data_IF_369648778554
#
_entry.id   IF_369648778554
#
_cell.length_a   1.000
_cell.length_b   1.000
_cell.length_c   1.000
_cell.angle_alpha   90.00
_cell.angle_beta   90.00
_cell.angle_gamma   90.00
#
_symmetry.space_group_name_H-M   'P 1'
#
loop_
_entity.id
_entity.type
_entity.pdbx_description
1 polymer ?
#
# COMPACT_ATOMS: atom_id res chain seq x y z
N UNK A 1 9.37 21.81 -3.70
CA UNK A 1 9.79 21.37 -2.55
C UNK A 1 10.34 20.17 -1.90
N UNK A 2 11.26 20.44 -1.49
CA UNK A 2 12.21 20.04 -0.18
C UNK A 2 10.61 19.39 0.93
N UNK A 3 10.73 18.09 0.52
CA UNK A 3 10.22 17.80 1.44
C UNK A 3 10.61 16.59 2.60
N UNK A 4 9.63 16.82 3.92
CA UNK A 4 10.48 15.85 5.35
C UNK A 4 9.63 14.95 5.35
N UNK A 5 10.53 13.39 5.53
CA UNK A 5 9.45 12.24 4.98
C UNK A 5 9.85 11.31 5.91
N UNK A 6 9.16 10.50 6.22
CA UNK A 6 9.56 8.90 7.17
C UNK A 6 9.00 7.84 5.93
N UNK A 7 9.84 6.90 6.64
CA UNK A 7 9.74 5.34 6.07
C UNK A 7 10.21 4.92 7.28
N UNK A 8 9.11 3.96 7.68
CA UNK A 8 9.42 3.17 8.38
C UNK A 8 8.81 2.21 9.19
N UNK A 9 9.03 0.90 9.28
CA UNK A 9 8.75 -0.11 9.47
C UNK A 9 7.31 -0.70 8.70
N UNK A 10 8.04 -0.67 7.65
CA UNK A 10 7.77 -1.45 6.03
C UNK A 10 8.62 -3.01 6.35
N UNK A 11 7.77 -3.84 5.56
CA UNK A 11 8.43 -4.66 5.17
C UNK A 11 8.34 -5.53 4.09
N UNK A 12 9.50 -5.22 3.66
CA UNK A 12 10.42 -5.49 1.64
C UNK A 12 10.28 -6.71 1.66
N UNK A 13 9.45 -7.83 0.80
CA UNK A 13 9.38 -9.38 0.55
C UNK A 13 9.93 -8.84 -0.71
N UNK A 14 11.31 -9.31 -1.22
CA UNK A 14 11.50 -9.52 -3.11
C UNK A 14 10.80 -10.80 -3.45
N UNK A 15 9.54 -10.98 -4.41
CA UNK A 15 9.03 -11.74 -5.17
C UNK A 15 10.14 -12.55 -6.09
N UNK A 16 9.71 -13.80 -6.96
CA UNK A 16 10.28 -14.12 -8.40
C UNK A 16 10.80 -13.57 -9.46
N UNK A 17 10.07 -12.26 -9.36
CA UNK A 17 10.06 -11.07 -10.77
C UNK A 17 10.77 -10.28 -9.76
N UNK A 18 11.57 -9.87 -8.76
CA UNK A 18 12.80 -9.38 -8.52
C UNK A 18 14.03 -9.69 -8.33
N UNK A 19 14.79 -9.14 -9.51
CA UNK A 19 16.26 -9.67 -10.52
C UNK A 19 16.83 -10.02 -8.99
N UNK A 20 17.49 -11.21 -9.91
CA UNK A 20 18.74 -11.87 -8.12
C UNK A 20 19.87 -11.67 -8.91
N UNK A 21 20.69 -11.34 -9.99
CA UNK A 21 21.85 -10.70 -10.35
C UNK A 21 22.36 -10.29 -9.21
N UNK A 22 23.68 -10.02 -9.45
CA UNK A 22 24.61 -9.38 -8.17
C UNK A 22 24.59 -7.99 -9.14
N UNK A 23 24.34 -7.57 -9.84
CA UNK A 23 24.86 -6.07 -9.86
C UNK A 23 23.08 -5.30 -9.25
N UNK A 24 22.44 -6.10 -9.70
CA UNK A 24 20.86 -5.97 -9.33
C UNK A 24 20.52 -5.84 -7.20
N UNK A 25 21.55 -6.69 -6.32
CA UNK A 25 21.59 -6.85 -5.59
C UNK A 25 21.06 -5.05 -4.60
N UNK A 26 21.55 -4.21 -5.18
CA UNK A 26 20.91 -3.15 -4.58
C UNK A 26 19.47 -2.64 -4.76
N UNK A 27 19.06 -3.03 -6.25
CA UNK A 27 17.23 -2.94 -6.33
C UNK A 27 16.76 -4.27 -5.33
N UNK A 28 17.13 -5.17 -5.27
CA UNK A 28 16.56 -6.12 -4.74
C UNK A 28 16.68 -5.97 -3.27
N UNK A 29 17.40 -5.03 -2.58
CA UNK A 29 17.14 -4.61 -1.13
C UNK A 29 17.07 -3.25 -0.79
N UNK A 30 16.98 -2.56 -1.91
CA UNK A 30 16.49 -1.15 -1.59
C UNK A 30 15.47 -0.71 -0.81
N UNK A 31 15.57 0.52 -0.25
CA UNK A 31 14.29 0.84 0.49
C UNK A 31 14.49 2.32 -0.05
N UNK A 32 15.11 3.17 -0.59
CA UNK A 32 15.09 4.53 -1.51
C UNK A 32 15.80 4.33 -2.35
N UNK A 33 15.64 5.63 -3.18
CA UNK A 33 16.60 6.18 -4.15
C UNK A 33 16.32 7.71 -4.02
N UNK A 34 16.85 8.39 -3.46
CA UNK A 34 17.04 9.84 -3.06
C UNK A 34 18.19 10.73 -3.81
N UNK A 35 17.44 11.61 -4.50
CA UNK A 35 17.79 12.55 -5.31
C UNK A 35 17.48 13.80 -5.53
N UNK A 36 18.21 14.91 -6.07
CA UNK A 36 17.65 16.43 -6.58
C UNK A 36 17.38 16.45 -7.97
N UNK A 37 16.37 17.73 -7.32
CA UNK A 37 16.61 17.99 -9.11
C UNK A 37 18.03 18.24 -10.17
N UNK A 38 17.71 18.33 -11.21
CA UNK A 38 19.22 18.59 -12.26
C UNK A 38 18.29 19.63 -13.14
N UNK A 39 19.40 20.02 -14.00
CA UNK A 39 19.15 21.22 -14.67
C UNK A 39 17.87 20.45 -15.99
N UNK A 40 18.10 19.75 -15.97
CA UNK A 40 17.22 18.69 -17.09
C UNK A 40 15.95 19.52 -16.89
N UNK A 41 15.52 18.66 -15.60
CA UNK A 41 13.93 18.93 -15.14
C UNK A 41 13.89 20.87 -14.54
N UNK A 42 14.62 21.39 -14.55
CA UNK A 42 14.78 22.56 -13.90
C UNK A 42 14.48 23.94 -14.59
N UNK A 43 14.85 23.36 -15.99
CA UNK A 43 15.23 24.15 -17.38
C UNK A 43 13.99 23.72 -18.85
N UNK A 44 13.65 24.18 -19.02
CA UNK A 44 12.77 24.26 -20.63
C UNK A 44 14.06 23.98 -21.78
N UNK A 45 13.25 23.36 -22.47
CA UNK A 45 14.02 23.34 -24.28
C UNK A 45 15.22 24.39 -24.43
N UNK A 46 14.62 25.55 -24.50
CA UNK A 46 15.89 26.91 -24.77
C UNK A 46 16.94 26.87 -23.50
N UNK A 47 16.93 26.18 -22.47
CA UNK A 47 17.80 26.56 -21.64
C UNK A 47 17.13 27.31 -20.42
N UNK A 48 16.31 28.25 -20.12
CA UNK A 48 15.83 28.92 -19.23
C UNK A 48 14.91 28.07 -18.15
N UNK A 49 15.35 28.62 -16.96
CA UNK A 49 14.98 28.47 -16.08
C UNK A 49 13.07 28.23 -15.61
N UNK A 50 12.92 27.18 -15.71
CA UNK A 50 11.62 27.05 -15.24
C UNK A 50 10.82 27.31 -14.08
N UNK A 51 9.21 26.79 -13.37
CA UNK A 51 8.85 27.17 -12.36
C UNK A 51 9.93 25.95 -11.03
N UNK A 52 10.29 25.09 -11.32
CA UNK A 52 10.95 23.90 -10.29
C UNK A 52 12.80 24.50 -10.48
N UNK A 53 13.27 25.47 -10.93
CA UNK A 53 14.38 26.16 -9.85
C UNK A 53 14.04 26.67 -8.33
N UNK A 54 13.43 26.61 -7.84
CA UNK A 54 13.97 26.56 -6.39
C UNK A 54 13.82 24.91 -6.13
N UNK A 55 13.77 24.25 -6.64
CA UNK A 55 14.14 22.79 -6.30
C UNK A 55 15.18 22.43 -6.92
N UNK A 56 16.41 23.10 -7.89
CA UNK A 56 17.90 22.77 -8.12
C UNK A 56 18.34 22.45 -7.15
N UNK A 57 19.17 21.23 -7.00
CA UNK A 57 20.11 20.90 -6.18
C UNK A 57 19.48 20.58 -4.71
N UNK A 58 18.05 20.85 -4.71
CA UNK A 58 17.93 20.62 -2.96
C UNK A 58 17.27 19.56 -2.31
N UNK A 59 18.11 18.90 -1.45
CA UNK A 59 17.35 18.16 -0.94
C UNK A 59 16.62 17.69 0.09
N UNK A 60 15.81 16.73 0.09
CA UNK A 60 14.82 16.47 1.20
C UNK A 60 15.48 16.13 2.72
N UNK A 61 14.58 15.97 3.51
CA UNK A 61 15.19 15.09 4.76
C UNK A 61 14.43 13.47 5.14
N UNK A 62 15.04 13.02 5.69
CA UNK A 62 14.60 11.67 5.95
C UNK A 62 15.02 10.78 6.79
N UNK A 63 13.90 10.36 7.56
CA UNK A 63 13.42 9.45 8.85
C UNK A 63 13.33 8.41 8.34
N UNK A 64 14.56 7.36 8.50
CA UNK A 64 14.25 5.59 8.00
C UNK A 64 14.87 4.67 8.76
N UNK A 65 13.40 4.40 9.09
CA UNK A 65 14.13 3.53 10.15
C UNK A 65 13.00 2.40 10.30
N UNK A 66 13.47 1.34 11.15
CA UNK A 66 12.21 -0.23 11.44
C UNK A 66 11.93 -1.00 10.53
N UNK A 67 12.79 -0.73 9.03
CA UNK A 67 12.23 -1.48 8.10
C UNK A 67 13.09 -2.38 8.03
N UNK A 68 11.83 -3.60 7.75
CA UNK A 68 12.71 -5.14 7.56
C UNK A 68 12.81 -5.05 5.80
N UNK A 69 13.88 -5.85 5.09
CA UNK A 69 14.31 -6.50 4.47
C UNK A 69 14.54 -7.76 4.27
N UNK A 70 13.37 -8.66 3.74
CA UNK A 70 13.69 -10.29 3.54
C UNK A 70 14.69 -10.84 3.05
N UNK A 71 15.91 -11.42 3.29
CA UNK A 71 17.02 -12.17 2.79
C UNK A 71 18.09 -10.83 3.09
N UNK A 72 18.16 -9.91 3.71
CA UNK A 72 19.28 -9.04 3.84
C UNK A 72 19.22 -8.34 5.45
N UNK A 73 20.09 -9.11 6.11
CA UNK A 73 19.86 -8.61 7.86
C UNK A 73 20.62 -8.02 7.75
N UNK A 74 21.52 -7.43 6.89
CA UNK A 74 22.03 -5.95 7.04
C UNK A 74 21.44 -4.39 6.61
N UNK A 75 20.63 -4.47 6.01
CA UNK A 75 20.43 -3.15 5.70
C UNK A 75 18.41 -3.30 6.43
N UNK A 76 18.27 -4.48 7.22
CA UNK A 76 17.60 -4.88 8.08
C UNK A 76 17.59 -4.23 9.56
N UNK A 77 18.73 -4.49 10.20
CA UNK A 77 19.94 -3.73 11.29
C UNK A 77 19.97 -2.66 11.09
N UNK A 78 20.48 -1.60 9.69
CA UNK A 78 20.53 -0.48 9.42
C UNK A 78 20.03 -0.06 8.37
N UNK A 79 19.16 0.90 7.99
CA UNK A 79 18.39 0.86 6.80
C UNK A 79 18.99 1.83 5.38
N UNK A 80 20.06 2.60 6.32
CA UNK A 80 21.06 3.38 5.58
C UNK A 80 22.09 3.11 5.01
N UNK A 81 22.38 1.48 5.59
CA UNK A 81 24.02 1.18 5.50
C UNK A 81 24.05 0.93 4.00
N UNK A 82 22.76 -0.09 3.23
CA UNK A 82 22.70 -0.52 2.30
C UNK A 82 21.37 -0.03 1.59
N UNK A 83 20.91 0.15 2.04
CA UNK A 83 19.18 0.41 2.19
C UNK A 83 19.25 1.35 1.43
N UNK A 84 19.50 2.89 1.19
CA UNK A 84 19.64 3.64 0.63
C UNK A 84 20.60 4.69 0.17
N UNK A 85 19.88 4.55 -1.51
CA UNK A 85 20.79 5.34 -2.45
C UNK A 85 20.62 6.59 -3.03
N UNK A 86 21.65 6.75 -3.80
CA UNK A 86 21.71 8.17 -4.71
C UNK A 86 20.78 8.43 -5.98
N UNK A 87 20.00 8.79 -6.47
CA UNK A 87 18.90 8.23 -7.49
C UNK A 87 19.78 8.13 -9.02
N UNK A 88 21.02 8.80 -9.23
CA UNK A 88 21.95 9.35 -10.01
C UNK A 88 22.83 7.49 -10.38
N UNK A 89 22.50 6.30 -10.12
CA UNK A 89 23.29 5.42 -10.22
C UNK A 89 23.91 4.52 -10.87
N UNK A 90 23.27 5.49 -12.72
CA UNK A 90 23.91 4.50 -13.60
C UNK A 90 24.28 5.50 -15.06
N UNK A 91 23.55 6.53 -14.78
CA UNK A 91 23.93 7.54 -16.25
C UNK A 91 24.13 8.94 -15.97
N UNK A 92 23.47 9.81 -14.96
CA UNK A 92 23.89 10.87 -14.69
C UNK A 92 24.86 11.39 -13.47
N UNK A 93 25.78 12.08 -13.90
CA UNK A 93 26.50 12.50 -13.42
C UNK A 93 26.12 13.78 -12.62
N UNK A 94 25.48 13.80 -11.90
CA UNK A 94 25.23 14.84 -10.53
C UNK A 94 26.53 14.85 -9.72
N UNK A 95 27.42 15.76 -10.22
CA UNK A 95 28.77 16.11 -9.61
C UNK A 95 28.93 15.73 -8.38
N UNK A 96 29.38 14.62 -7.75
CA UNK A 96 30.06 14.21 -6.44
C UNK A 96 29.05 14.73 -5.52
N UNK A 97 27.26 14.99 -5.70
CA UNK A 97 26.24 15.56 -4.44
C UNK A 97 26.19 14.59 -3.34
N UNK A 98 26.29 13.40 -3.59
CA UNK A 98 26.44 12.18 -2.97
C UNK A 98 27.55 11.92 -1.50
N UNK A 99 27.63 12.70 -0.76
CA UNK A 99 28.50 12.92 -0.14
C UNK A 99 28.14 12.12 1.64
N UNK A 100 29.30 12.26 1.89
CA UNK A 100 28.85 11.80 3.69
C UNK A 100 28.68 12.78 4.45
N UNK A 101 28.40 14.06 4.45
CA UNK A 101 28.17 15.50 4.72
C UNK A 101 26.64 15.51 4.03
N UNK A 102 26.49 15.09 3.07
CA UNK A 102 24.71 15.17 2.32
C UNK A 102 24.22 14.35 3.22
N UNK A 103 24.34 12.60 3.40
CA UNK A 103 24.19 12.40 4.35
C UNK A 103 23.23 12.02 5.32
N UNK A 104 24.57 12.74 6.14
CA UNK A 104 24.32 13.55 7.55
C UNK A 104 23.46 14.46 7.44
N UNK A 105 23.14 15.29 6.76
CA UNK A 105 22.35 16.84 6.73
C UNK A 105 20.68 15.96 6.62
N UNK A 106 20.87 15.25 5.35
CA UNK A 106 19.31 14.76 5.17
C UNK A 106 19.00 13.50 5.85
N UNK A 107 19.77 13.06 6.86
CA UNK A 107 19.25 11.62 7.91
C UNK A 107 18.50 12.13 8.98
N UNK A 108 17.67 12.29 9.33
CA UNK A 108 16.70 12.63 10.00
C UNK A 108 16.95 11.33 11.72
N UNK A 109 17.22 11.84 13.26
CA UNK A 109 17.76 10.77 14.12
C UNK A 109 16.52 10.38 14.91
N UNK A 110 15.21 11.33 14.48
CA UNK A 110 13.69 11.26 15.09
C UNK A 110 12.91 11.12 13.93
N UNK A 111 11.28 10.70 14.20
CA UNK A 111 10.61 10.90 12.67
C UNK A 111 9.77 12.45 13.24
N UNK A 112 9.31 12.59 11.74
CA UNK A 112 9.04 13.83 11.77
C UNK A 112 7.10 13.90 12.41
N UNK A 113 7.25 14.65 13.32
CA UNK A 113 5.88 14.37 13.73
C UNK A 113 4.15 14.55 12.76
N UNK A 114 4.19 13.48 12.62
CA UNK A 114 2.81 13.24 11.68
C UNK A 114 1.32 13.89 12.39
N UNK A 115 1.01 15.00 11.83
CA UNK A 115 -0.30 15.98 12.51
C UNK A 115 -1.69 15.06 12.39
N UNK A 116 -1.48 13.58 11.65
CA UNK A 116 -2.33 12.60 11.83
C UNK A 116 -1.76 11.62 12.27
N UNK A 117 -3.23 10.78 12.97
CA UNK A 117 -3.18 10.15 13.78
C UNK A 117 -3.23 8.43 13.47
N UNK A 118 -2.00 7.89 12.94
CA UNK A 118 -1.98 7.11 12.37
C UNK A 118 -1.34 6.02 13.43
N UNK A 119 -1.69 4.32 13.39
CA UNK A 119 -1.34 3.61 14.44
C UNK A 119 -0.34 2.88 13.18
N UNK A 120 1.07 2.64 13.95
CA UNK A 120 1.83 1.95 13.50
C UNK A 120 2.14 0.94 13.85
N UNK A 121 2.86 0.18 13.54
CA UNK A 121 3.19 -1.61 13.92
C UNK A 121 4.86 -1.73 13.64
N UNK A 122 5.21 -2.68 14.36
CA UNK A 122 6.67 -3.13 13.68
C UNK A 122 6.61 -3.84 12.31
N UNK A 123 7.46 -4.09 11.62
CA UNK A 123 7.33 -4.28 10.20
C UNK A 123 6.61 -5.96 10.06
N UNK A 124 7.17 -6.65 10.97
CA UNK A 124 6.57 -8.32 10.99
C UNK A 124 5.11 -8.31 11.96
N UNK A 125 4.56 -7.30 12.28
CA UNK A 125 3.48 -7.35 12.83
C UNK A 125 2.63 -6.62 11.67
N UNK A 126 2.71 -5.36 10.91
CA UNK A 126 2.58 -5.01 9.81
C UNK A 126 2.47 -6.04 8.36
N UNK A 127 3.48 -6.60 8.30
CA UNK A 127 3.29 -8.04 7.06
C UNK A 127 2.12 -8.83 7.66
N UNK A 128 2.29 -9.43 8.53
CA UNK A 128 0.97 -10.34 9.41
C UNK A 128 -0.64 -9.67 9.00
N UNK A 129 -0.78 -8.78 10.14
CA UNK A 129 -2.08 -8.01 9.65
C UNK A 129 -2.59 -7.48 7.91
N UNK A 130 -1.17 -6.98 6.92
CA UNK A 130 -1.42 -7.02 5.82
C UNK A 130 -2.41 -7.78 5.04
N UNK A 131 -1.65 -9.84 5.58
CA UNK A 131 -1.86 -10.90 4.98
C UNK A 131 -3.24 -10.85 5.82
N UNK A 132 -3.80 -11.10 6.62
CA UNK A 132 -4.89 -11.22 7.63
C UNK A 132 -6.14 -9.99 7.13
N UNK A 133 -5.86 -8.87 6.86
CA UNK A 133 -6.55 -8.20 6.85
C UNK A 133 -6.83 -6.72 4.95
N UNK A 134 -5.85 -7.04 4.33
CA UNK A 134 -5.84 -7.32 3.20
C UNK A 134 -6.90 -7.34 2.06
N UNK A 135 -7.92 -6.22 1.34
CA UNK A 135 -8.55 -6.63 0.28
C UNK A 135 -10.19 -7.17 1.44
N UNK A 136 -10.85 -7.39 0.71
CA UNK A 136 -11.97 -8.50 1.00
C UNK A 136 -12.26 -9.39 1.85
N UNK A 137 -10.98 -9.02 3.17
CA UNK A 137 -11.13 -10.08 3.93
C UNK A 137 -11.92 -10.94 4.82
N UNK A 138 -13.08 -10.14 5.25
CA UNK A 138 -14.31 -10.98 5.22
C UNK A 138 -14.88 -12.27 4.31
N UNK A 139 -14.60 -12.17 3.29
CA UNK A 139 -14.76 -13.05 2.15
C UNK A 139 -13.96 -13.05 0.88
N UNK A 140 -12.69 -13.77 0.54
CA UNK A 140 -11.83 -14.14 -0.11
C UNK A 140 -12.06 -14.91 -1.38
N UNK A 141 -12.19 -14.70 -2.60
CA UNK A 141 -12.41 -15.06 -3.77
C UNK A 141 -11.01 -16.16 -3.94
N UNK A 142 -10.82 -16.63 -5.44
CA UNK A 142 -10.17 -17.65 -5.69
C UNK A 142 -8.79 -16.79 -6.58
N UNK A 143 -8.98 -15.20 -6.58
CA UNK A 143 -7.92 -14.32 -6.85
C UNK A 143 -7.16 -13.82 -5.75
N UNK A 144 -7.94 -13.13 -4.65
CA UNK A 144 -7.74 -12.91 -3.36
C UNK A 144 -6.59 -14.01 -2.80
N UNK A 145 -6.96 -15.13 -2.41
CA UNK A 145 -6.27 -16.29 -1.93
C UNK A 145 -4.91 -16.45 -2.91
N UNK A 146 -4.73 -16.90 -4.33
CA UNK A 146 -4.05 -16.60 -5.21
C UNK A 146 -3.23 -15.26 -4.51
N UNK A 147 -3.24 -14.71 -4.92
CA UNK A 147 -2.36 -13.58 -4.72
C UNK A 147 -1.73 -13.47 -3.14
N UNK A 148 -2.36 -13.77 -2.19
CA UNK A 148 -2.01 -13.99 -1.13
C UNK A 148 -1.21 -15.00 -0.61
N UNK A 149 -1.78 -16.18 -1.33
CA UNK A 149 -0.39 -17.39 -1.54
C UNK A 149 0.86 -17.30 -1.79
N UNK A 150 0.67 -16.26 -2.94
CA UNK A 150 1.96 -15.92 -3.91
C UNK A 150 2.80 -14.84 -2.80
N UNK A 151 2.06 -13.81 -1.95
CA UNK A 151 3.16 -13.60 -0.82
C UNK A 151 3.20 -13.55 0.06
N UNK A 152 2.70 -15.03 0.29
CA UNK A 152 2.82 -15.67 1.61
C UNK A 152 4.10 -16.76 1.30
N UNK A 153 4.17 -17.01 0.22
CA UNK A 153 4.84 -18.14 0.04
C UNK A 153 6.16 -18.10 -0.60
N UNK A 154 6.10 -16.60 -1.35
CA UNK A 154 7.49 -15.91 -2.05
C UNK A 154 7.13 -16.29 -3.28
N UNK A 155 6.44 -16.92 -3.87
CA UNK A 155 6.04 -17.30 -5.05
C UNK A 155 5.37 -16.17 -6.53
N UNK A 156 5.15 -16.72 -7.30
CA UNK A 156 5.10 -16.33 -8.53
C UNK A 156 4.05 -17.16 -9.74
N UNK A 157 2.49 -17.69 -9.60
CA UNK A 157 1.76 -18.48 -10.19
C UNK A 157 1.95 -17.69 -11.39
N UNK A 158 1.45 -16.55 -11.69
CA UNK A 158 1.32 -15.96 -13.20
C UNK A 158 2.49 -15.64 -13.71
N UNK A 159 2.30 -15.33 -15.19
CA UNK A 159 3.25 -14.76 -16.07
C UNK A 159 2.01 -13.99 -17.05
N UNK A 160 2.98 -12.99 -17.16
CA UNK A 160 2.10 -12.21 -18.43
C UNK A 160 2.48 -13.13 -19.98
N UNK A 161 1.35 -12.89 -20.39
CA UNK A 161 0.91 -13.82 -21.75
C UNK A 161 1.45 -12.65 -22.73
N UNK A 162 1.61 -11.84 -23.00
CA UNK A 162 1.85 -10.50 -23.70
C UNK A 162 3.46 -9.90 -23.36
N UNK A 163 4.34 -9.78 -23.80
CA UNK A 163 5.61 -9.46 -23.50
C UNK A 163 6.84 -9.96 -23.05
N UNK A 164 7.54 -9.53 -22.82
CA UNK A 164 9.07 -10.06 -21.67
C UNK A 164 8.91 -9.74 -20.40
N UNK A 165 7.85 -9.13 -19.95
CA UNK A 165 7.96 -9.07 -18.65
C UNK A 165 7.96 -10.56 -17.55
N UNK A 166 7.33 -11.26 -18.18
CA UNK A 166 7.61 -12.91 -17.61
C UNK A 166 6.83 -13.28 -16.09
N UNK A 167 7.14 -14.16 -15.23
CA UNK A 167 6.71 -14.37 -14.52
C UNK A 167 6.71 -13.29 -13.36
N UNK A 168 5.73 -13.20 -12.50
CA UNK A 168 4.81 -12.78 -11.87
C UNK A 168 4.23 -11.61 -12.28
N UNK A 169 4.11 -10.36 -13.21
CA UNK A 169 3.08 -9.88 -13.59
C UNK A 169 1.95 -10.62 -14.21
N UNK A 170 0.71 -9.52 -13.97
CA UNK A 170 -0.48 -9.32 -14.76
C UNK A 170 -0.75 -8.74 -15.66
N UNK A 171 -0.56 -9.13 -16.84
CA UNK A 171 -1.03 -7.71 -17.84
C UNK A 171 -2.38 -7.82 -18.00
N UNK A 172 -3.04 -8.88 -18.31
CA UNK A 172 -4.33 -8.77 -18.45
C UNK A 172 -5.10 -9.53 -17.54
N UNK A 173 -6.08 -9.33 -17.29
CA UNK A 173 -7.26 -10.30 -16.01
C UNK A 173 -6.85 -11.96 -16.46
N UNK A 174 -6.80 -11.99 -17.60
CA UNK A 174 -6.60 -13.50 -18.44
C UNK A 174 -5.92 -13.95 -17.87
N UNK A 175 -4.66 -13.24 -17.56
CA UNK A 175 -3.11 -14.02 -16.94
C UNK A 175 -3.51 -15.03 -15.86
N UNK A 176 -4.66 -14.91 -14.79
CA UNK A 176 -4.87 -15.38 -14.05
C UNK A 176 -5.37 -16.76 -14.24
N UNK A 177 -5.97 -17.28 -15.33
CA UNK A 177 -6.82 -18.49 -15.82
C UNK A 177 -5.25 -19.20 -16.16
N UNK A 178 -3.99 -19.02 -16.05
CA UNK A 178 -3.10 -20.28 -15.88
C UNK A 178 -2.92 -20.75 -14.37
N UNK A 179 -3.09 -20.15 -13.18
CA UNK A 179 -2.89 -20.25 -12.14
C UNK A 179 -4.47 -21.10 -11.75
N UNK A 180 -5.32 -20.70 -12.07
CA UNK A 180 -7.46 -20.87 -11.68
C UNK A 180 -7.66 -21.18 -13.00
N UNK A 181 -7.35 -22.48 -13.23
CA UNK A 181 -8.38 -22.89 -14.70
C UNK A 181 -9.42 -23.28 -14.26
N UNK A 182 -9.86 -23.61 -12.62
CA UNK A 182 -11.23 -23.88 -12.86
C UNK A 182 -12.40 -22.32 -12.80
N UNK A 183 -11.86 -20.85 -13.62
CA UNK A 183 -12.29 -19.85 -13.97
C UNK A 183 -12.72 -20.21 -15.86
N UNK A 184 -11.94 -21.10 -16.07
CA UNK A 184 -12.15 -21.25 -17.17
C UNK A 184 -11.79 -19.94 -18.31
N UNK A 185 -12.51 -19.82 -19.30
CA UNK A 185 -12.44 -18.45 -19.74
C UNK A 185 -12.96 -16.90 -19.46
N UNK A 186 -13.52 -16.74 -18.08
CA UNK A 186 -13.77 -15.41 -17.25
C UNK A 186 -12.92 -15.74 -16.23
N UNK A 187 -11.90 -14.50 -16.54
CA UNK A 187 -11.44 -14.53 -15.00
C UNK A 187 -11.71 -13.41 -13.85
N UNK A 188 -13.02 -13.25 -14.05
CA UNK A 188 -13.47 -12.89 -12.72
C UNK A 188 -14.38 -13.60 -11.94
N UNK A 189 -13.42 -14.51 -10.74
CA UNK A 189 -14.62 -15.24 -9.74
C UNK A 189 -15.92 -14.60 -9.58
N UNK A 190 -16.48 -15.28 -9.31
CA UNK A 190 -17.69 -15.17 -9.03
C UNK A 190 -18.17 -15.10 -7.61
N UNK A 191 -18.84 -14.10 -6.72
CA UNK A 191 -18.86 -13.73 -5.66
C UNK A 191 -20.52 -14.85 -4.84
N UNK A 192 -19.60 -16.18 -4.17
CA UNK A 192 -20.37 -16.73 -3.24
C UNK A 192 -21.26 -15.63 -2.60
N UNK A 193 -22.71 -15.70 -2.13
CA UNK A 193 -23.68 -15.11 -0.83
C UNK A 193 -23.55 -16.00 0.05
N UNK A 194 -23.46 -15.73 0.61
CA UNK A 194 -23.49 -16.65 2.15
C UNK A 194 -24.87 -16.70 2.74
N UNK A 195 -25.81 -17.70 2.04
CA UNK A 195 -27.29 -17.62 2.25
C UNK A 195 -27.97 -18.01 3.87
N UNK A 196 -27.11 -17.79 4.89
CA UNK A 196 -27.04 -18.01 6.16
C UNK A 196 -27.40 -16.59 6.63
N UNK A 197 -26.95 -15.42 6.10
CA UNK A 197 -27.43 -14.47 6.67
C UNK A 197 -28.82 -13.74 5.93
N UNK A 198 -29.45 -13.19 6.47
CA UNK A 198 -30.53 -12.56 5.77
C UNK A 198 -30.12 -11.29 5.30
N UNK A 199 -30.38 -11.42 4.50
CA UNK A 199 -30.06 -9.80 3.50
C UNK A 199 -31.32 -9.24 2.97
N UNK A 200 -32.60 -9.10 3.71
CA UNK A 200 -33.89 -9.03 3.17
C UNK A 200 -33.44 -7.07 3.62
N UNK A 201 -33.50 -6.74 2.55
CA UNK A 201 -33.80 -4.94 2.62
C UNK A 201 -35.14 -4.93 1.70
N UNK A 202 -36.26 -3.60 2.85
CA UNK A 202 -38.00 -4.07 1.94
C UNK A 202 -37.76 -2.83 1.09
N UNK A 203 -37.17 -1.79 1.78
CA UNK A 203 -37.18 -0.42 0.76
C UNK A 203 -36.61 -0.20 -0.22
N UNK A 204 -35.07 -1.28 -0.14
CA UNK A 204 -34.24 -1.21 -0.93
C UNK A 204 -32.98 -0.01 -1.01
N UNK A 205 -32.93 0.59 0.06
CA UNK A 205 -31.94 1.86 0.52
C UNK A 205 -30.13 1.40 1.06
N UNK A 206 -30.07 0.24 0.64
CA UNK A 206 -28.83 -0.86 1.07
C UNK A 206 -28.63 -1.16 2.58
N UNK A 207 -29.45 -0.90 3.08
CA UNK A 207 -29.57 -1.55 4.66
C UNK A 207 -30.41 -2.85 4.96
N UNK A 208 -30.37 -3.72 5.51
CA UNK A 208 -31.07 -4.74 5.88
C UNK A 208 -31.70 -4.37 7.10
N UNK A 209 -33.82 -5.09 6.91
CA UNK A 209 -34.08 -4.82 7.68
C UNK A 209 -34.18 -5.17 9.26
N UNK A 210 -32.83 -6.41 9.38
CA UNK A 210 -32.29 -6.59 10.86
C UNK A 210 -31.53 -5.42 11.45
N UNK A 211 -30.81 -4.77 10.82
CA UNK A 211 -29.99 -3.60 10.81
C UNK A 211 -31.11 -2.10 11.50
N UNK A 212 -32.03 -2.14 10.03
CA UNK A 212 -32.59 -1.17 10.65
C UNK A 212 -33.52 -1.43 11.89
N UNK A 213 -34.20 -2.31 12.25
CA UNK A 213 -35.23 -2.69 13.44
C UNK A 213 -33.78 -2.77 14.78
N UNK A 214 -32.79 -2.90 14.72
CA UNK A 214 -31.96 -2.98 16.02
C UNK A 214 -31.46 -1.22 16.14
N UNK A 215 -31.43 -0.68 14.86
CA UNK A 215 -30.73 0.83 15.35
C UNK A 215 -31.95 2.04 15.08
N UNK A 216 -33.11 1.33 15.62
CA UNK A 216 -34.37 1.73 15.30
C UNK A 216 -34.75 2.38 14.09
N UNK A 217 -34.47 2.53 13.16
CA UNK A 217 -34.65 2.97 11.46
C UNK A 217 -36.06 2.27 11.46
N UNK A 218 -36.69 2.76 10.58
CA UNK A 218 -37.82 1.69 9.89
C UNK A 218 -37.64 1.36 8.42
N UNK A 219 -37.82 -0.03 8.08
CA UNK A 219 -37.36 -0.77 6.95
C UNK A 219 -38.37 -0.84 6.07
N UNK A 220 -39.13 0.18 6.02
CA UNK A 220 -39.90 0.71 4.88
C UNK A 220 -39.97 2.24 4.31
N UNK A 221 -38.93 2.63 4.88
CA UNK A 221 -38.88 4.26 4.50
C UNK A 221 -37.14 4.54 4.13
N UNK A 222 -37.09 4.17 2.39
CA UNK A 222 -35.60 4.37 1.96
C UNK A 222 -35.01 5.69 2.36
N UNK A 223 -35.83 6.84 2.57
CA UNK A 223 -35.58 7.77 3.03
C UNK A 223 -34.36 8.07 3.94
N UNK A 224 -34.37 7.27 5.15
CA UNK A 224 -33.92 7.70 6.44
C UNK A 224 -32.43 6.66 6.10
N UNK A 225 -32.22 6.25 5.03
CA UNK A 225 -30.67 5.84 4.53
C UNK A 225 -29.99 6.89 4.65
N UNK A 226 -30.46 7.95 4.26
CA UNK A 226 -29.45 9.22 3.77
C UNK A 226 -29.91 10.00 4.79
N UNK A 227 -30.75 9.91 5.99
CA UNK A 227 -30.94 10.69 7.47
C UNK A 227 -29.37 10.54 8.17
N UNK A 228 -28.95 11.28 8.92
CA UNK A 228 -27.76 11.03 9.91
C UNK A 228 -27.90 11.01 11.21
N UNK A 229 -29.03 10.41 11.80
CA UNK A 229 -29.67 10.12 12.79
C UNK A 229 -28.79 9.18 13.75
N UNK A 230 -28.07 8.26 13.13
CA UNK A 230 -27.26 7.25 13.63
C UNK A 230 -25.85 7.91 14.14
N UNK A 231 -25.27 8.91 13.53
CA UNK A 231 -23.94 9.99 13.92
C UNK A 231 -24.14 10.84 14.80
N UNK A 232 -23.34 10.32 15.71
CA UNK A 232 -24.10 11.96 16.72
C UNK A 232 -23.33 13.09 16.30
N UNK A 233 -22.64 13.33 15.63
CA UNK A 233 -21.99 14.33 15.07
C UNK A 233 -22.49 14.98 14.00
N UNK A 234 -23.48 14.13 12.95
CA UNK A 234 -24.14 14.20 12.60
C UNK A 234 -23.14 14.46 10.86
N UNK A 235 -21.85 13.62 10.38
CA UNK A 235 -21.88 13.75 9.43
C UNK A 235 -21.69 13.11 8.34
N UNK A 236 -21.71 11.81 8.97
CA UNK A 236 -22.14 10.59 8.19
C UNK A 236 -23.90 10.16 8.03
N UNK A 237 -24.42 9.57 6.81
CA UNK A 237 -25.24 9.22 6.68
C UNK A 237 -25.41 7.69 7.62
N UNK A 238 -26.84 7.43 7.73
CA UNK A 238 -27.30 6.17 8.52
C UNK A 238 -26.83 4.75 7.53
N UNK A 239 -26.89 5.16 6.60
CA UNK A 239 -25.81 4.12 5.25
C UNK A 239 -24.87 3.62 5.50
N UNK A 240 -23.43 5.16 5.80
CA UNK A 240 -22.68 5.09 6.21
C UNK A 240 -22.09 4.59 7.60
N UNK A 241 -22.81 4.84 8.57
CA UNK A 241 -23.05 3.95 10.02
C UNK A 241 -23.32 2.39 9.67
N UNK A 242 -24.03 2.44 8.73
CA UNK A 242 -24.50 0.91 8.81
C UNK A 242 -23.02 0.38 8.28
N UNK A 243 -22.32 0.57 6.69
CA UNK A 243 -21.05 0.14 6.41
C UNK A 243 -20.30 0.33 7.66
N UNK A 244 -20.02 1.45 8.17
CA UNK A 244 -18.99 1.54 9.12
C UNK A 244 -18.52 0.56 10.43
N UNK A 245 -20.31 0.35 10.53
CA UNK A 245 -20.64 -1.20 11.49
C UNK A 245 -20.24 -2.14 10.96
N UNK A 246 -20.40 -3.18 9.87
CA UNK A 246 -19.81 -4.33 9.40
C UNK A 246 -18.36 -4.14 9.87
N UNK A 247 -17.49 -3.19 9.49
CA UNK A 247 -16.16 -3.70 9.31
C UNK A 247 -15.63 -2.94 10.57
N UNK A 248 -16.15 -2.34 11.41
CA UNK A 248 -15.75 -1.83 13.19
C UNK A 248 -14.78 -2.92 13.35
N UNK A 249 -14.91 -4.09 13.64
CA UNK A 249 -14.52 -5.05 14.51
C UNK A 249 -12.88 -5.56 13.67
N UNK A 250 -13.08 -5.43 12.25
CA UNK A 250 -11.73 -5.64 11.40
C UNK A 250 -10.70 -4.48 11.65
N UNK A 251 -11.50 -3.10 11.81
CA UNK A 251 -10.64 -2.07 11.69
C UNK A 251 -9.96 -1.54 12.60
N UNK A 252 -10.74 -2.79 14.31
CA UNK A 252 -10.21 -2.58 15.40
C UNK A 252 -9.04 -3.42 15.50
N UNK A 253 -8.98 -5.14 15.09
CA UNK A 253 -8.05 -5.66 14.73
C UNK A 253 -6.72 -4.95 14.17
N UNK A 254 -7.28 -4.73 13.38
CA UNK A 254 -6.17 -3.94 12.49
C UNK A 254 -5.25 -3.09 13.36
N UNK A 255 -5.82 -2.44 14.38
CA UNK A 255 -4.82 -1.38 14.98
C UNK A 255 -4.21 -1.78 16.46
N UNK A 256 -5.24 -2.88 16.60
CA UNK A 256 -4.39 -3.91 17.88
C UNK A 256 -3.25 -3.91 17.77
N UNK A 257 -2.17 -3.79 19.08
CA UNK A 257 -0.73 -3.78 19.39
C UNK A 257 0.33 -2.61 18.69
N UNK A 258 -0.22 -1.47 17.46
CA UNK A 258 0.27 -0.88 17.28
C UNK A 258 0.46 0.40 18.28
N UNK A 259 1.05 1.09 18.22
CA UNK A 259 1.60 2.29 18.72
C UNK A 259 0.82 3.66 17.60
N UNK A 260 0.40 5.08 18.21
CA UNK A 260 0.44 6.12 17.97
C UNK A 260 1.13 7.36 18.07
#
# INVERSE_FOLDING_TARGET
NVGVINIVNNFYKPGPATNSKATSKRTRYRIAKIGVRTEEYCKDDDGNWNQWKPSFHKWGTFYINGNKVEGCAEVTADNWLKGVYEQQDNDEKVDNLWTDEVKIQIKKTAPVVATNNVTTHSADDAYEKVLEYVGACNYRDAVDLLILGDVKNGLASCSASSNSAGIGYINTPKDILMALPELKDDPYPVLKIDTSIDMTDTDGDGMTDDFEIEFGLNPADADDGNAKTLDPDGNYTNLEMYLHILVKDIMKKQIEGGTK
#
